data_IF_392417252869
#
_entry.id   IF_392417252869
#
_cell.length_a   1.000
_cell.length_b   1.000
_cell.length_c   1.000
_cell.angle_alpha   90.00
_cell.angle_beta   90.00
_cell.angle_gamma   90.00
#
_symmetry.space_group_name_H-M   'P 1'
#
loop_
_entity.id
_entity.type
_entity.pdbx_description
1 polymer ?
#
# COMPACT_ATOMS: atom_id res chain seq x y z
N UNK A 1 -2.60 2.27 -26.82
CA UNK A 1 -3.78 1.05 -26.23
C UNK A 1 -2.80 -0.54 -26.16
N UNK A 2 -2.81 -0.74 -24.54
CA UNK A 2 -2.36 -2.07 -24.04
C UNK A 2 -3.56 -3.16 -24.23
N UNK A 3 -4.02 -3.67 -25.55
CA UNK A 3 -5.30 -4.90 -25.78
C UNK A 3 -4.74 -6.23 -25.17
N UNK A 4 -5.49 -6.35 -24.20
CA UNK A 4 -5.69 -8.01 -23.80
C UNK A 4 -4.58 -8.29 -22.22
N UNK A 5 -4.00 -7.21 -21.40
CA UNK A 5 -3.29 -7.41 -20.69
C UNK A 5 -4.12 -7.95 -19.40
N UNK A 6 -4.14 -9.32 -19.21
CA UNK A 6 -4.82 -9.47 -17.98
C UNK A 6 -4.12 -10.00 -16.45
N UNK A 7 -2.82 -9.66 -16.60
CA UNK A 7 -1.66 -9.88 -15.49
C UNK A 7 -0.85 -8.37 -15.19
N UNK A 8 -0.59 -7.87 -14.06
CA UNK A 8 0.33 -6.67 -13.94
C UNK A 8 0.55 -6.93 -12.81
N UNK A 9 2.07 -6.25 -12.87
CA UNK A 9 2.58 -6.16 -11.48
C UNK A 9 3.29 -4.99 -11.43
N UNK A 10 3.33 -4.38 -10.83
CA UNK A 10 3.86 -2.60 -10.97
C UNK A 10 4.85 -2.56 -9.52
N UNK A 11 5.69 -2.40 -9.36
CA UNK A 11 6.66 -2.15 -8.62
C UNK A 11 7.43 -0.66 -8.77
N UNK A 12 7.91 0.64 -7.55
CA UNK A 12 8.00 1.44 -7.55
C UNK A 12 8.53 2.10 -6.13
N UNK A 13 9.58 2.39 -6.04
CA UNK A 13 10.93 2.85 -5.07
C UNK A 13 10.91 4.33 -5.16
N UNK A 14 9.81 5.12 -4.96
CA UNK A 14 10.06 6.70 -5.60
C UNK A 14 9.20 7.16 -4.51
N UNK A 15 9.11 9.00 -4.89
CA UNK A 15 8.16 9.82 -4.51
C UNK A 15 6.81 9.16 -4.44
N UNK A 16 6.13 9.47 -3.50
CA UNK A 16 4.65 9.73 -3.82
C UNK A 16 3.68 9.89 -4.69
N UNK A 17 4.24 11.23 -5.27
CA UNK A 17 3.71 11.97 -6.83
C UNK A 17 4.06 11.30 -7.52
N UNK A 18 4.55 10.38 -7.58
CA UNK A 18 4.94 9.54 -8.95
C UNK A 18 3.50 8.52 -8.75
N UNK A 19 3.02 7.89 -7.31
CA UNK A 19 1.83 7.58 -7.47
C UNK A 19 0.53 7.92 -7.87
N UNK A 20 0.15 9.40 -7.51
CA UNK A 20 -1.17 9.98 -7.79
C UNK A 20 -0.77 10.39 -9.83
N UNK A 21 0.67 10.68 -10.28
CA UNK A 21 0.78 10.87 -11.37
C UNK A 21 1.22 10.25 -12.24
N UNK A 22 1.76 9.16 -11.86
CA UNK A 22 2.01 8.29 -13.13
C UNK A 22 1.31 7.01 -12.66
N UNK A 23 1.11 5.98 -11.22
CA UNK A 23 1.02 5.00 -11.27
C UNK A 23 -0.69 4.64 -11.51
N UNK A 24 -1.32 6.03 -10.78
CA UNK A 24 -3.03 5.63 -11.28
C UNK A 24 -3.29 5.98 -12.47
N UNK A 25 -2.82 7.32 -13.09
CA UNK A 25 -3.68 6.98 -14.51
C UNK A 25 -2.85 5.90 -15.62
N UNK A 26 -1.72 5.17 -15.27
CA UNK A 26 -1.49 4.27 -15.89
C UNK A 26 -2.26 2.95 -15.89
N UNK A 27 -2.59 2.38 -14.28
CA UNK A 27 -3.69 1.70 -13.79
C UNK A 27 -4.85 1.48 -14.57
N UNK A 28 -5.49 2.81 -14.47
CA UNK A 28 -6.82 3.33 -14.86
C UNK A 28 -7.20 3.13 -16.27
N UNK A 29 -6.42 3.11 -17.47
CA UNK A 29 -5.99 2.63 -18.46
C UNK A 29 -5.84 1.00 -18.79
N UNK A 30 -5.83 0.58 -17.76
CA UNK A 30 -6.02 -0.79 -17.86
C UNK A 30 -7.23 -1.59 -17.24
N UNK A 31 -8.26 -1.45 -17.25
CA UNK A 31 -9.44 -1.28 -16.96
C UNK A 31 -9.85 -3.17 -16.99
N UNK A 32 -8.86 -3.87 -17.69
CA UNK A 32 -9.59 -5.56 -18.45
C UNK A 32 -8.59 -6.13 -17.55
N UNK A 33 -7.66 -5.55 -16.67
CA UNK A 33 -6.96 -6.58 -15.26
C UNK A 33 -7.89 -7.26 -15.09
N UNK A 34 -7.43 -8.56 -14.64
CA UNK A 34 -8.28 -9.70 -13.91
C UNK A 34 -6.79 -9.99 -12.10
N UNK A 35 -5.80 -9.54 -12.81
CA UNK A 35 -4.14 -9.62 -11.42
C UNK A 35 -4.08 -8.69 -11.71
N UNK A 36 -3.44 -7.69 -10.46
CA UNK A 36 -2.98 -6.88 -10.31
C UNK A 36 -2.19 -7.00 -8.97
N UNK A 37 -0.82 -7.21 -8.87
CA UNK A 37 0.17 -7.10 -7.98
C UNK A 37 0.77 -5.86 -7.75
N UNK A 38 0.86 -4.89 -6.22
CA UNK A 38 1.68 -3.41 -5.79
C UNK A 38 2.45 -3.83 -5.30
N UNK A 39 3.80 -3.52 -5.16
CA UNK A 39 5.25 -3.33 -4.68
C UNK A 39 5.42 -2.12 -4.48
N UNK A 40 5.00 -1.56 -3.51
CA UNK A 40 5.32 -0.05 -3.35
C UNK A 40 6.07 0.36 -1.98
N UNK A 41 7.18 1.14 -2.40
CA UNK A 41 8.22 1.72 -0.91
C UNK A 41 8.09 3.44 -1.42
N UNK A 42 7.82 3.50 -0.10
CA UNK A 42 7.77 5.48 -0.60
C UNK A 42 8.44 5.79 0.72
N UNK A 43 9.08 6.93 0.85
CA UNK A 43 9.71 7.63 1.43
C UNK A 43 9.12 9.23 2.09
N UNK A 44 8.92 10.07 2.85
CA UNK A 44 9.15 11.12 4.04
C UNK A 44 7.50 11.80 3.09
N UNK A 45 6.38 10.73 2.86
CA UNK A 45 5.12 11.44 1.89
C UNK A 45 4.18 11.19 2.67
N UNK A 46 2.49 11.21 2.35
CA UNK A 46 1.32 10.73 3.34
C UNK A 46 1.13 9.19 2.70
N UNK A 47 0.85 8.54 3.49
CA UNK A 47 0.66 6.85 3.70
C UNK A 47 -0.41 6.88 2.55
N UNK A 48 -0.28 5.85 1.65
CA UNK A 48 -0.99 4.74 0.95
C UNK A 48 -2.19 3.87 1.63
N UNK A 49 -3.10 4.32 2.42
CA UNK A 49 -3.72 3.41 3.00
C UNK A 49 -5.11 3.09 2.22
N UNK A 50 -5.65 2.03 3.05
CA UNK A 50 -6.58 1.21 2.23
C UNK A 50 -8.04 1.84 1.80
N UNK A 51 -8.45 2.83 2.08
CA UNK A 51 -9.10 4.31 1.69
C UNK A 51 -8.80 4.71 0.29
N UNK A 52 -7.29 4.70 0.14
CA UNK A 52 -6.55 5.43 -1.26
C UNK A 52 -6.89 4.24 -2.22
N UNK A 53 -6.17 2.70 -1.86
CA UNK A 53 -6.17 1.74 -2.71
C UNK A 53 -7.76 1.47 -3.32
N UNK A 54 -8.43 1.38 -2.95
CA UNK A 54 -9.93 1.63 -2.70
C UNK A 54 -10.30 2.35 -3.99
N UNK A 55 -10.17 3.91 -3.40
CA UNK A 55 -11.03 4.88 -4.45
C UNK A 55 -10.17 4.81 -5.65
N UNK A 56 -8.70 5.03 -5.46
CA UNK A 56 -7.97 5.01 -6.85
C UNK A 56 -7.75 3.60 -8.01
N UNK A 57 -7.82 2.93 -7.23
CA UNK A 57 -7.84 1.37 -7.68
C UNK A 57 -8.67 0.74 -7.71
N UNK A 58 -9.28 0.02 -6.83
CA UNK A 58 -10.78 -1.06 -6.48
C UNK A 58 -11.27 -1.18 -7.27
N UNK A 59 -11.94 0.59 -6.68
CA UNK A 59 -13.10 1.00 -7.12
C UNK A 59 -13.26 1.17 -9.07
N UNK A 60 -12.20 1.30 -9.78
CA UNK A 60 -12.06 1.26 -11.36
C UNK A 60 -12.01 0.16 -11.71
N UNK A 61 -11.23 -0.69 -11.29
CA UNK A 61 -10.81 -1.79 -12.17
C UNK A 61 -11.95 -3.10 -11.77
N UNK A 62 -13.18 -3.06 -12.53
CA UNK A 62 -14.63 -3.87 -11.87
C UNK A 62 -14.02 -5.30 -12.50
N UNK A 63 -12.91 -5.67 -13.16
CA UNK A 63 -12.57 -7.02 -13.90
C UNK A 63 -11.80 -7.69 -12.74
N UNK A 64 -11.17 -6.89 -11.90
CA UNK A 64 -10.24 -7.21 -10.95
C UNK A 64 -11.19 -8.54 -9.70
N UNK A 65 -10.03 -9.61 -10.09
CA UNK A 65 -10.10 -10.63 -9.04
C UNK A 65 -8.95 -11.60 -8.65
N UNK A 66 -8.20 -10.37 -8.59
CA UNK A 66 -6.96 -11.26 -7.97
C UNK A 66 -5.90 -9.83 -7.70
N UNK A 67 -6.04 -8.89 -6.21
CA UNK A 67 -5.15 -7.69 -5.82
C UNK A 67 -4.57 -8.28 -4.57
N UNK A 68 -2.88 -8.05 -4.92
CA UNK A 68 -2.12 -8.09 -4.38
C UNK A 68 -1.00 -6.75 -3.92
N UNK A 69 -0.47 -7.00 -2.99
CA UNK A 69 0.05 -5.22 -2.41
C UNK A 69 0.99 -5.48 -1.39
N UNK A 70 2.13 -5.43 -1.34
CA UNK A 70 3.04 -4.70 -0.57
C UNK A 70 3.51 -3.22 -0.42
N UNK A 71 2.87 -2.99 0.57
CA UNK A 71 3.41 -1.57 0.56
C UNK A 71 3.99 -0.98 1.72
N UNK A 72 5.27 0.36 1.49
CA UNK A 72 5.71 0.57 2.96
C UNK A 72 6.16 2.25 2.83
N UNK A 73 5.76 2.60 3.72
CA UNK A 73 6.04 3.77 3.65
C UNK A 73 6.96 4.32 5.13
N UNK A 74 7.40 5.41 5.30
CA UNK A 74 8.45 5.93 6.37
C UNK A 74 8.09 7.62 6.10
N UNK A 75 7.95 8.00 7.40
CA UNK A 75 7.13 9.26 7.49
C UNK A 75 8.16 9.69 8.42
N UNK A 76 8.59 11.30 8.77
CA UNK A 76 8.88 12.11 9.55
C UNK A 76 8.09 12.37 10.65
N UNK A 77 8.63 12.05 11.53
CA UNK A 77 7.79 12.85 12.60
C UNK A 77 7.16 13.77 12.72
N UNK A 78 8.31 14.71 12.73
CA UNK A 78 7.96 16.33 12.65
C UNK A 78 6.84 16.44 11.69
N UNK A 79 6.03 15.66 10.61
CA UNK A 79 4.91 15.94 9.34
C UNK A 79 3.65 15.64 9.98
N UNK A 80 3.63 14.54 11.45
CA UNK A 80 1.90 14.27 11.53
C UNK A 80 1.98 14.61 13.25
N UNK A 81 0.34 15.37 13.40
CA UNK A 81 -0.54 15.72 14.38
C UNK A 81 -0.66 14.61 15.09
N UNK A 82 -0.61 12.95 14.59
CA UNK A 82 -1.16 11.94 15.34
C UNK A 82 -0.39 10.73 15.17
N UNK A 83 0.12 10.10 15.75
CA UNK A 83 0.64 8.26 15.97
C UNK A 83 -0.71 7.66 14.93
N UNK A 84 -0.06 7.52 14.54
CA UNK A 84 -0.91 6.01 13.19
C UNK A 84 -0.74 5.05 13.92
N UNK A 85 -1.58 3.88 14.85
CA UNK A 85 -1.28 2.67 14.74
C UNK A 85 -1.69 1.84 13.71
N UNK A 86 -1.24 0.40 14.43
CA UNK A 86 -1.93 -0.98 13.73
C UNK A 86 -3.27 -1.04 13.16
N UNK A 87 -3.90 -0.30 14.52
CA UNK A 87 -5.54 -0.71 14.42
C UNK A 87 -6.20 0.62 13.53
N UNK A 88 -5.27 1.66 13.55
CA UNK A 88 -5.85 2.72 12.77
C UNK A 88 -5.64 2.27 11.11
N UNK A 89 -4.58 2.09 10.92
CA UNK A 89 -4.51 1.94 9.34
C UNK A 89 -5.12 0.43 9.05
N UNK A 90 -5.54 -1.12 9.88
CA UNK A 90 -6.52 -1.85 9.78
C UNK A 90 -7.69 -0.95 9.49
N UNK A 91 -8.37 -0.79 10.22
CA UNK A 91 -9.42 0.05 9.71
C UNK A 91 -10.06 0.60 8.79
N UNK A 92 -8.76 1.45 7.78
CA UNK A 92 -8.90 2.17 6.61
C UNK A 92 -9.73 0.47 5.52
N UNK A 93 -8.80 -0.74 5.93
CA UNK A 93 -9.03 -1.61 5.10
C UNK A 93 -10.32 -2.54 5.41
N UNK A 94 -11.29 -1.63 6.27
CA UNK A 94 -12.21 -2.93 6.54
C UNK A 94 -13.44 -2.92 5.58
N UNK A 95 -13.03 -2.48 4.56
CA UNK A 95 -14.19 -2.48 3.09
C UNK A 95 -13.32 -3.20 1.75
N UNK A 96 -12.70 -3.93 2.31
CA UNK A 96 -11.75 -4.50 1.73
C UNK A 96 -12.58 -6.29 1.71
N UNK A 97 -12.56 -6.99 0.65
CA UNK A 97 -13.28 -8.50 0.66
C UNK A 97 -12.54 -9.56 1.50
N UNK A 98 -11.24 -9.08 1.92
CA UNK A 98 -10.28 -9.92 2.89
C UNK A 98 -9.85 -8.87 4.03
N UNK A 99 -10.06 -9.80 5.03
CA UNK A 99 -9.71 -9.48 6.37
C UNK A 99 -8.25 -9.68 7.10
N UNK A 100 -7.60 -10.28 6.20
CA UNK A 100 -6.10 -10.66 6.45
C UNK A 100 -4.92 -10.16 6.24
N UNK A 101 -4.70 -8.44 5.91
CA UNK A 101 -4.16 -7.36 5.40
C UNK A 101 -3.01 -7.46 7.25
N UNK A 102 -1.91 -7.87 6.60
CA UNK A 102 -0.64 -7.54 7.80
C UNK A 102 -0.76 -6.35 7.65
N UNK A 103 0.04 -5.72 8.75
CA UNK A 103 -0.06 -4.02 9.04
C UNK A 103 0.74 -4.57 10.25
N UNK A 104 2.40 -3.49 10.30
CA UNK A 104 2.69 -3.15 11.32
C UNK A 104 3.43 -1.50 11.33
N UNK A 105 3.34 -1.05 12.14
CA UNK A 105 3.39 0.38 12.57
C UNK A 105 4.38 0.32 13.32
N UNK A 106 6.23 0.86 13.36
CA UNK A 106 7.04 0.96 14.04
C UNK A 106 7.70 2.06 13.99
N UNK A 107 8.16 2.31 15.49
CA UNK A 107 8.52 3.98 15.89
C UNK A 107 10.03 3.55 16.44
N UNK A 108 10.88 4.58 15.73
CA UNK A 108 11.92 4.32 16.29
C UNK A 108 12.17 5.75 16.75
N UNK A 109 11.64 5.51 17.86
CA UNK A 109 11.33 6.28 19.75
C UNK A 109 12.85 6.45 20.18
N UNK A 110 13.72 6.18 20.07
CA UNK A 110 15.26 6.09 20.33
C UNK A 110 15.57 7.58 19.10
N UNK A 111 15.11 7.15 17.84
CA UNK A 111 15.85 8.31 17.30
C UNK A 111 14.85 9.65 16.70
N UNK A 112 13.88 9.08 17.36
CA UNK A 112 12.80 10.70 17.09
C UNK A 112 12.51 10.90 15.66
N UNK A 113 12.72 10.06 14.61
CA UNK A 113 13.14 10.72 13.06
C UNK A 113 11.94 10.16 12.20
N UNK A 114 11.65 8.72 12.60
CA UNK A 114 10.54 7.96 11.46
C UNK A 114 10.03 7.10 12.51
N UNK A 115 8.65 7.35 11.38
CA UNK A 115 7.23 6.29 11.82
C UNK A 115 7.76 5.19 10.44
N UNK A 116 7.29 3.85 10.41
CA UNK A 116 7.49 3.04 9.59
C UNK A 116 6.24 2.22 9.46
N UNK A 117 5.18 2.41 8.31
CA UNK A 117 3.97 1.43 8.27
C UNK A 117 4.62 0.69 7.18
N UNK A 118 4.39 -0.90 7.22
CA UNK A 118 4.36 -1.99 6.29
C UNK A 118 3.19 -2.42 6.16
N UNK A 119 2.37 -2.72 5.33
CA UNK A 119 1.54 -3.92 5.39
C UNK A 119 1.51 -4.35 3.22
N UNK A 120 0.45 -5.58 4.22
CA UNK A 120 0.99 -6.46 2.84
C UNK A 120 -0.55 -7.45 2.58
N UNK A 121 -0.58 -7.82 1.29
CA UNK A 121 -1.51 -9.22 1.28
C UNK A 121 -1.19 -10.10 -0.26
N UNK A 122 -1.70 -11.05 -0.17
CA UNK A 122 -2.16 -11.78 1.12
C UNK A 122 -0.50 -12.22 1.93
N UNK A 123 0.54 -11.80 1.71
CA UNK A 123 1.61 -12.30 2.16
C UNK A 123 1.95 -11.85 3.71
N UNK A 124 2.83 -12.59 4.30
CA UNK A 124 2.96 -12.85 5.46
C UNK A 124 4.62 -12.33 5.36
N UNK A 125 4.84 -11.45 6.85
CA UNK A 125 6.73 -10.86 6.63
C UNK A 125 6.93 -11.67 7.49
N UNK A 126 7.17 -12.80 7.27
CA UNK A 126 8.04 -13.55 7.80
C UNK A 126 9.27 -13.48 8.59
N UNK A 127 10.24 -12.38 7.81
CA UNK A 127 11.38 -11.63 8.49
C UNK A 127 10.83 -10.69 9.72
N UNK A 128 9.86 -9.77 9.43
CA UNK A 128 9.23 -9.04 10.45
C UNK A 128 8.74 -9.87 11.68
N UNK A 129 8.25 -10.95 11.72
CA UNK A 129 7.99 -11.55 12.64
C UNK A 129 9.08 -12.25 13.48
N UNK A 130 10.36 -12.12 12.92
CA UNK A 130 11.58 -13.42 13.19
C UNK A 130 12.36 -12.30 13.90
N UNK A 131 12.39 -11.57 13.66
CA UNK A 131 12.51 -10.14 14.14
C UNK A 131 12.31 -9.06 15.33
N UNK A 132 10.89 -9.37 15.60
CA UNK A 132 9.95 -8.64 16.66
C UNK A 132 9.09 -9.61 17.67
N UNK A 133 10.06 -11.00 17.50
CA UNK A 133 9.62 -12.01 18.73
C UNK A 133 10.78 -11.90 19.73
#
# INVERSE_FOLDING_TARGET
>A
ILPNLKYFSLTQKSQLLYYYDLSIPLLRRMLNLKELHLNFVYGCEPIIDGNDLKENIINYMSKLNKFSFNIHSCLRLNNQLSQLTNADIQDTFRNFKNNRIVSYVDYFQKANLFHYHIYSYPYKWTFYDNITK
#
